data_IF_172404586593
#
_entry.id   IF_172404586593
#
_cell.length_a   1.000
_cell.length_b   1.000
_cell.length_c   1.000
_cell.angle_alpha   90.00
_cell.angle_beta   90.00
_cell.angle_gamma   90.00
#
_symmetry.space_group_name_H-M   'P 1'
#
loop_
_entity.id
_entity.type
_entity.pdbx_description
1 polymer ?
#
# COMPACT_ATOMS: atom_id res chain seq x y z
N UNK A 1 2.80 7.44 -9.85
CA UNK A 1 3.01 7.21 -8.42
C UNK A 1 4.36 8.24 -8.24
N UNK A 2 5.39 7.35 -9.11
CA UNK A 2 6.95 8.07 -9.20
C UNK A 2 7.07 9.45 -9.53
N UNK A 3 6.40 10.17 -10.37
CA UNK A 3 6.46 11.72 -10.86
C UNK A 3 5.34 12.47 -9.45
N UNK A 4 4.80 11.65 -8.82
CA UNK A 4 4.20 12.98 -7.34
C UNK A 4 5.04 12.93 -6.66
N UNK A 5 5.72 11.52 -6.15
CA UNK A 5 6.88 11.62 -5.01
C UNK A 5 8.08 12.62 -5.85
N UNK A 6 9.03 11.87 -6.53
CA UNK A 6 9.45 13.07 -7.13
C UNK A 6 9.55 14.66 -7.18
N UNK A 7 8.12 15.08 -7.38
CA UNK A 7 7.80 16.48 -7.64
C UNK A 7 7.97 16.74 -5.67
N UNK A 8 7.79 15.73 -4.98
CA UNK A 8 7.63 16.29 -3.52
C UNK A 8 9.18 16.02 -3.09
N UNK A 9 10.07 16.03 -4.21
CA UNK A 9 11.59 16.04 -3.76
C UNK A 9 12.65 15.12 -3.40
N UNK A 10 11.75 13.54 -3.88
CA UNK A 10 12.47 12.37 -3.47
C UNK A 10 12.98 11.68 -4.54
N UNK A 11 13.92 10.93 -4.47
CA UNK A 11 14.02 10.20 -5.79
C UNK A 11 13.51 9.07 -5.73
N UNK A 12 12.21 8.96 -7.00
CA UNK A 12 11.68 7.95 -6.86
C UNK A 12 12.90 6.58 -7.75
N UNK A 13 12.52 5.55 -7.16
CA UNK A 13 13.35 4.42 -7.74
C UNK A 13 11.90 3.13 -8.08
N UNK A 14 12.39 2.78 -9.07
CA UNK A 14 11.47 1.56 -9.59
C UNK A 14 11.78 0.46 -9.21
N UNK A 15 10.98 -0.48 -8.54
CA UNK A 15 11.46 -1.68 -7.72
C UNK A 15 10.57 -2.74 -8.08
N UNK A 16 10.92 -3.60 -8.68
CA UNK A 16 10.17 -4.74 -8.82
C UNK A 16 10.50 -6.23 -7.60
N UNK A 17 9.50 -6.50 -7.49
CA UNK A 17 9.43 -7.56 -6.26
C UNK A 17 10.59 -8.54 -6.64
N UNK A 18 11.18 -8.89 -7.56
CA UNK A 18 12.27 -9.96 -8.31
C UNK A 18 13.84 -9.17 -7.69
N UNK A 19 13.84 -7.85 -8.16
CA UNK A 19 14.66 -7.24 -7.37
C UNK A 19 15.10 -7.49 -5.89
N UNK A 20 14.15 -7.11 -5.03
CA UNK A 20 14.19 -7.96 -3.56
C UNK A 20 14.63 -9.46 -3.24
N UNK A 21 14.22 -10.02 -4.52
CA UNK A 21 14.23 -11.54 -4.23
C UNK A 21 15.92 -11.42 -4.36
N UNK A 22 16.06 -10.86 -5.53
CA UNK A 22 17.91 -11.19 -6.05
C UNK A 22 18.89 -10.35 -5.19
N UNK A 23 18.19 -9.17 -4.69
CA UNK A 23 18.77 -8.64 -3.35
C UNK A 23 18.36 -8.47 -1.98
N UNK A 24 18.03 -9.45 -0.83
CA UNK A 24 17.28 -9.19 0.46
C UNK A 24 17.23 -7.72 0.73
N UNK A 25 18.70 -7.52 0.71
CA UNK A 25 19.07 -6.31 1.62
C UNK A 25 18.89 -4.86 0.90
N UNK A 26 18.07 -5.11 -0.09
CA UNK A 26 17.82 -3.70 -1.32
C UNK A 26 17.39 -2.89 -0.22
N UNK A 27 15.87 -3.45 0.61
CA UNK A 27 14.85 -2.52 1.33
C UNK A 27 15.77 -1.63 2.40
N UNK A 28 17.05 -1.96 2.72
CA UNK A 28 17.79 -1.04 3.84
C UNK A 28 18.16 0.41 2.93
N UNK A 29 18.45 0.34 1.82
CA UNK A 29 18.61 1.75 1.42
C UNK A 29 17.60 2.61 1.23
N UNK A 30 16.43 2.26 1.00
CA UNK A 30 14.86 3.39 1.48
C UNK A 30 15.06 3.65 2.88
N UNK A 31 14.29 4.67 2.42
CA UNK A 31 13.83 5.21 3.45
C UNK A 31 11.89 5.80 3.25
N UNK A 32 11.53 5.00 2.08
CA UNK A 32 10.19 5.15 2.32
C UNK A 32 9.77 3.84 0.83
N UNK A 33 8.47 3.55 1.16
CA UNK A 33 8.03 1.98 0.44
C UNK A 33 6.94 2.42 -0.27
N UNK A 34 6.71 2.67 -1.49
CA UNK A 34 4.80 2.79 -2.10
C UNK A 34 4.69 1.57 -2.79
N UNK A 35 3.46 1.22 -2.24
CA UNK A 35 2.52 0.34 -2.81
C UNK A 35 2.05 0.45 -3.97
N UNK A 36 2.23 0.78 -5.54
CA UNK A 36 1.43 0.99 -6.14
C UNK A 36 -0.13 0.93 -6.83
N UNK A 37 -1.18 1.52 -7.15
CA UNK A 37 -2.38 0.72 -7.44
C UNK A 37 -2.15 -0.07 -8.65
N UNK A 38 -3.09 -1.00 -9.16
CA UNK A 38 -3.10 -1.69 -10.21
C UNK A 38 -4.07 -2.91 -10.57
N UNK A 39 -3.55 -3.70 -10.73
CA UNK A 39 -4.30 -5.32 -10.79
C UNK A 39 -3.02 -6.50 -10.97
N UNK A 40 -2.44 -6.30 -9.38
CA UNK A 40 -1.59 -7.35 -9.45
C UNK A 40 -2.11 -9.02 -9.77
N UNK A 41 -1.59 -9.83 -10.40
CA UNK A 41 -2.00 -11.12 -11.13
C UNK A 41 -3.27 -11.01 -11.17
N UNK A 42 -3.69 -10.00 -11.75
CA UNK A 42 -5.46 -9.95 -12.40
C UNK A 42 -6.10 -9.91 -11.28
N UNK A 43 -6.00 -9.61 -10.10
CA UNK A 43 -6.61 -9.82 -8.51
C UNK A 43 -7.45 -11.16 -8.58
N UNK A 44 -6.30 -12.51 -9.41
CA UNK A 44 -7.30 -13.55 -9.28
C UNK A 44 -7.26 -14.29 -7.69
N UNK A 45 -7.56 -14.36 -6.99
CA UNK A 45 -7.53 -15.04 -5.66
C UNK A 45 -7.89 -13.95 -4.81
N UNK A 46 -8.29 -12.83 -5.50
CA UNK A 46 -8.83 -11.51 -4.27
C UNK A 46 -7.18 -10.31 -4.80
N UNK A 47 -8.04 -9.44 -4.45
CA UNK A 47 -7.11 -7.85 -5.29
C UNK A 47 -6.14 -7.98 -4.07
N UNK A 48 -5.03 -7.81 -4.29
CA UNK A 48 -3.83 -7.78 -3.73
C UNK A 48 -3.00 -8.97 -2.55
N UNK A 49 -3.88 -10.07 -3.14
CA UNK A 49 -3.67 -11.45 -2.11
C UNK A 49 -2.79 -11.82 -2.87
N UNK A 50 -2.62 -12.26 -4.40
CA UNK A 50 -1.34 -12.96 -4.70
C UNK A 50 -0.41 -12.36 -4.03
N UNK A 51 -0.04 -11.11 -4.45
CA UNK A 51 0.77 -9.97 -4.12
C UNK A 51 1.58 -10.24 -2.83
N UNK A 52 0.57 -10.44 -2.19
CA UNK A 52 0.65 -10.50 -0.11
C UNK A 52 1.46 -11.68 -0.14
N UNK A 53 0.50 -12.91 -0.63
CA UNK A 53 0.73 -14.13 -0.71
C UNK A 53 2.20 -14.71 -0.80
N UNK A 54 3.01 -13.84 -2.18
CA UNK A 54 4.25 -14.15 -2.71
C UNK A 54 5.11 -13.43 -1.52
N UNK A 55 4.83 -12.88 -1.11
CA UNK A 55 5.77 -11.94 0.24
C UNK A 55 5.64 -12.96 1.57
N UNK A 56 4.59 -13.22 1.65
CA UNK A 56 4.66 -14.39 2.95
C UNK A 56 5.02 -15.21 3.02
N UNK A 57 4.60 -15.75 1.30
CA UNK A 57 5.18 -17.67 1.76
C UNK A 57 6.68 -17.87 1.37
N UNK A 58 7.64 -16.15 0.72
CA UNK A 58 8.72 -16.57 0.68
C UNK A 58 9.34 -15.78 2.03
N UNK A 59 10.30 -16.74 2.14
CA UNK A 59 10.77 -16.82 3.57
C UNK A 59 11.81 -15.44 3.75
N UNK A 60 12.53 -15.17 2.54
CA UNK A 60 13.29 -14.08 2.00
C UNK A 60 12.58 -12.73 2.06
N UNK A 61 11.91 -12.99 0.99
CA UNK A 61 10.78 -11.55 1.13
C UNK A 61 10.27 -11.60 2.18
N UNK A 62 9.61 -12.26 2.98
CA UNK A 62 8.87 -12.08 4.54
C UNK A 62 9.74 -11.12 5.03
N UNK A 63 11.11 -11.92 5.38
CA UNK A 63 12.13 -11.05 5.87
C UNK A 63 12.07 -9.47 5.53
N UNK A 64 12.84 -9.92 4.48
CA UNK A 64 13.38 -8.05 4.08
C UNK A 64 11.90 -6.87 4.12
N UNK A 65 10.53 -6.97 4.19
CA UNK A 65 9.46 -6.38 4.12
C UNK A 65 9.46 -6.19 5.97
N UNK A 66 9.42 -7.32 6.69
CA UNK A 66 9.67 -7.35 8.00
C UNK A 66 10.20 -6.38 9.04
N UNK A 67 11.89 -6.30 8.07
CA UNK A 67 12.87 -5.58 8.78
C UNK A 67 12.55 -4.20 8.15
N UNK A 68 11.99 -3.54 6.99
CA UNK A 68 11.73 -2.55 6.85
C UNK A 68 10.75 -1.92 7.42
N UNK A 69 9.48 -2.84 8.03
CA UNK A 69 8.37 -2.05 8.73
C UNK A 69 8.83 -2.16 9.95
N UNK A 70 10.00 -2.73 10.49
CA UNK A 70 10.18 -2.57 12.04
C UNK A 70 11.13 -1.39 11.88
N UNK A 71 11.39 -0.78 10.90
CA UNK A 71 12.12 0.16 11.21
C UNK A 71 11.93 1.70 11.71
N UNK A 72 12.12 2.36 13.02
CA UNK A 72 11.40 3.55 13.37
C UNK A 72 11.92 4.95 12.55
N UNK A 73 12.52 4.93 11.68
CA UNK A 73 12.69 6.28 10.41
C UNK A 73 12.49 6.01 9.21
N UNK A 74 11.63 4.94 9.02
CA UNK A 74 11.06 4.41 7.12
C UNK A 74 9.15 4.87 7.54
N UNK A 75 8.86 4.81 6.26
CA UNK A 75 7.33 5.25 5.76
C UNK A 75 6.65 4.42 5.09
N UNK A 76 5.23 3.92 4.82
CA UNK A 76 5.08 3.03 3.75
C UNK A 76 3.64 3.46 3.48
N UNK A 77 3.52 3.79 2.02
CA UNK A 77 2.51 4.04 1.49
C UNK A 77 1.77 3.09 0.70
N UNK A 78 0.55 2.65 0.83
CA UNK A 78 -0.38 1.94 -0.25
C UNK A 78 -1.67 2.92 -0.62
N UNK A 79 -1.62 2.33 -1.97
CA UNK A 79 -2.60 3.01 -3.07
C UNK A 79 -3.57 2.02 -3.99
N UNK A 80 -4.79 2.01 -3.86
CA UNK A 80 -5.61 0.89 -4.26
C UNK A 80 -5.05 -0.64 -3.99
N UNK A 81 -4.36 -1.17 -5.32
CA UNK A 81 -3.77 -2.38 -5.42
C UNK A 81 -2.94 -2.21 -4.09
N UNK A 82 -1.89 -1.85 -3.70
CA UNK A 82 -0.96 -1.37 -2.68
C UNK A 82 -2.00 -1.62 -1.36
N UNK A 83 -2.79 -0.56 -1.10
CA UNK A 83 -3.56 -0.57 -0.19
C UNK A 83 -4.06 -1.96 0.39
N UNK A 84 -4.64 -3.11 -1.01
CA UNK A 84 -5.02 -4.05 -0.53
C UNK A 84 -4.25 -4.91 -0.49
N UNK A 85 -3.01 -5.12 -0.71
CA UNK A 85 -1.61 -5.44 -0.35
C UNK A 85 -1.24 -5.65 0.93
N UNK A 86 -1.03 -4.16 1.35
CA UNK A 86 -0.60 -3.90 2.51
C UNK A 86 -1.65 -4.45 3.44
N UNK A 87 -2.76 -4.37 3.70
CA UNK A 87 -3.84 -4.93 4.35
C UNK A 87 -3.60 -6.52 4.59
N UNK A 88 -3.09 -7.08 3.73
CA UNK A 88 -3.08 -8.62 3.99
C UNK A 88 -1.82 -8.84 4.30
N UNK A 89 -0.52 -7.85 4.75
CA UNK A 89 0.65 -7.91 4.94
C UNK A 89 0.72 -7.71 6.75
N UNK A 90 -0.63 -7.18 7.33
CA UNK A 90 -1.43 -6.49 8.57
C UNK A 90 -0.10 -7.67 9.92
N UNK A 91 -0.07 -8.86 9.39
CA UNK A 91 0.66 -9.86 10.25
C UNK A 91 2.41 -9.22 10.66
N UNK A 92 2.79 -8.67 9.42
CA UNK A 92 4.45 -8.18 9.74
C UNK A 92 4.60 -6.90 9.58
N UNK A 93 3.45 -6.10 9.62
CA UNK A 93 3.46 -4.50 9.94
C UNK A 93 2.32 -3.72 11.59
N UNK A 94 3.57 -3.38 12.04
CA UNK A 94 3.74 -3.26 13.19
C UNK A 94 2.32 -1.95 13.86
N UNK A 95 1.37 -2.17 14.22
CA UNK A 95 0.14 -1.72 14.80
C UNK A 95 -0.85 -1.48 13.82
N UNK A 96 -1.01 -2.70 12.67
CA UNK A 96 -1.81 -3.06 11.70
C UNK A 96 -2.86 -3.73 12.27
N UNK A 97 -3.26 -3.83 13.24
CA UNK A 97 -3.57 -5.45 13.86
C UNK A 97 -5.16 -5.22 13.73
N UNK A 98 -5.97 -3.90 13.82
CA UNK A 98 -7.08 -3.21 13.49
C UNK A 98 -7.32 -2.78 11.85
N UNK A 99 -6.52 -2.96 11.16
CA UNK A 99 -6.68 -2.74 9.82
C UNK A 99 -7.60 -3.51 9.02
N UNK A 100 -8.58 -3.19 8.53
CA UNK A 100 -9.69 -3.94 7.72
C UNK A 100 -9.12 -4.48 6.35
N UNK A 101 -10.10 -5.89 5.80
CA UNK A 101 -9.71 -6.52 5.01
C UNK A 101 -10.50 -5.72 3.28
N UNK A 102 -9.86 -5.64 1.80
CA UNK A 102 -10.49 -5.26 1.22
C UNK A 102 -11.27 -6.48 0.53
N UNK A 103 -12.80 -6.45 0.60
CA UNK A 103 -13.78 -7.11 -0.29
C UNK A 103 -14.70 -6.74 -1.36
N UNK A 104 -15.36 -7.81 -1.76
CA UNK A 104 -16.39 -7.06 -3.34
C UNK A 104 -16.42 -5.69 -2.68
N UNK A 105 -17.04 -4.47 -3.42
CA UNK A 105 -18.05 -3.67 -3.77
C UNK A 105 -19.11 -4.29 -3.34
N UNK A 106 -19.98 -3.50 -2.88
CA UNK A 106 -21.65 -3.77 -2.94
C UNK A 106 -22.35 -3.86 -3.91
N UNK A 107 -21.55 -3.04 -5.03
CA UNK A 107 -22.54 -2.78 -5.86
C UNK A 107 -22.24 -4.32 -7.03
N UNK A 108 -21.63 -4.94 -6.83
CA UNK A 108 -20.64 -6.05 -7.80
C UNK A 108 -20.07 -5.66 -8.82
N UNK A 109 -19.70 -4.30 -8.99
CA UNK A 109 -19.16 -3.61 -10.38
C UNK A 109 -17.55 -3.14 -10.05
N UNK A 110 -17.05 -2.50 -10.96
CA UNK A 110 -15.81 -1.58 -10.72
C UNK A 110 -16.48 -0.92 -10.79
N UNK A 111 -15.59 0.50 -9.97
CA UNK A 111 -16.62 1.65 -9.71
C UNK A 111 -15.21 2.83 -9.90
N UNK A 112 -15.33 3.90 -11.06
CA UNK A 112 -14.58 4.85 -11.53
C UNK A 112 -15.00 6.00 -11.10
N UNK A 113 -14.97 6.59 -10.12
CA UNK A 113 -15.77 8.33 -9.49
C UNK A 113 -14.76 8.99 -9.30
N UNK A 114 -15.06 10.36 -9.21
CA UNK A 114 -14.60 11.37 -8.39
C UNK A 114 -15.92 11.25 -7.02
N UNK A 115 -14.99 11.24 -6.01
CA UNK A 115 -15.50 11.12 -4.71
C UNK A 115 -15.21 11.94 -4.08
N UNK A 116 -16.30 12.98 -3.07
CA UNK A 116 -15.68 13.91 -1.84
C UNK A 116 -14.92 12.77 -1.30
N UNK A 117 -13.82 12.81 -0.54
CA UNK A 117 -14.04 12.86 1.20
C UNK A 117 -13.66 13.57 1.98
N UNK A 118 -13.53 14.02 2.96
CA UNK A 118 -13.18 14.25 4.20
C UNK A 118 -11.66 13.46 4.89
N UNK A 119 -10.79 14.00 5.04
CA UNK A 119 -9.91 14.42 5.73
C UNK A 119 -10.22 13.66 7.19
N UNK A 120 -10.13 12.65 7.66
CA UNK A 120 -10.64 12.93 9.59
C UNK A 120 -8.63 13.12 10.25
N UNK A 121 -8.88 13.55 11.33
CA UNK A 121 -8.10 12.99 12.08
C UNK A 121 -7.85 11.55 12.65
N UNK A 122 -6.08 11.76 12.51
CA UNK A 122 -5.45 10.58 12.36
C UNK A 122 -3.74 10.71 12.48
N UNK A 123 -2.90 9.55 13.15
CA UNK A 123 -1.81 9.55 13.27
C UNK A 123 -1.07 9.19 12.28
N UNK A 124 -1.51 9.59 10.88
CA UNK A 124 -0.79 9.36 9.67
C UNK A 124 0.21 10.83 9.61
N UNK A 125 1.18 10.65 9.23
CA UNK A 125 1.94 11.40 9.04
C UNK A 125 1.98 12.27 7.22
N UNK A 126 1.43 11.49 6.74
CA UNK A 126 0.72 12.13 5.15
C UNK A 126 -0.17 13.30 4.97
N UNK A 127 -1.59 13.53 6.33
CA UNK A 127 -2.53 13.82 6.13
C UNK A 127 -2.56 14.48 7.59
N UNK A 128 -1.21 15.20 7.90
CA UNK A 128 -0.91 16.12 9.04
C UNK A 128 -1.31 17.42 8.55
N UNK A 129 -2.37 18.18 9.20
CA UNK A 129 -2.53 19.27 9.16
C UNK A 129 -3.38 19.61 8.23
N UNK A 130 -4.02 18.34 7.81
CA UNK A 130 -4.96 18.34 6.88
C UNK A 130 -6.55 17.52 6.88
N UNK A 131 -6.80 17.35 8.60
CA UNK A 131 -8.27 17.30 9.10
C UNK A 131 -9.03 18.22 9.02
N UNK A 132 -10.13 17.42 8.38
CA UNK A 132 -11.35 18.74 8.08
C UNK A 132 -11.69 18.98 6.94
N UNK A 133 -10.12 18.51 6.40
CA UNK A 133 -10.57 18.91 4.83
C UNK A 133 -11.48 18.15 4.00
N UNK A 134 -12.20 18.84 3.16
CA UNK A 134 -13.37 18.00 2.17
C UNK A 134 -12.29 18.37 0.59
N UNK A 135 -12.15 17.47 -0.02
CA UNK A 135 -11.70 17.58 -1.60
C UNK A 135 -11.78 16.55 -2.16
N UNK A 136 -11.99 16.34 -3.39
CA UNK A 136 -12.38 15.29 -4.78
C UNK A 136 -11.29 14.54 -4.86
N UNK A 137 -11.16 13.10 -4.82
CA UNK A 137 -10.38 12.27 -5.24
C UNK A 137 -10.68 11.26 -6.56
N UNK A 138 -9.94 11.14 -7.14
CA UNK A 138 -10.08 10.05 -7.94
C UNK A 138 -10.71 8.23 -7.20
N UNK A 139 -11.51 7.90 -6.92
CA UNK A 139 -11.64 6.31 -6.82
C UNK A 139 -11.94 5.54 -7.72
N UNK A 140 -10.85 4.76 -7.70
CA UNK A 140 -11.16 3.57 -8.34
C UNK A 140 -11.17 2.27 -7.79
N UNK A 141 -12.43 1.52 -7.52
CA UNK A 141 -12.08 0.22 -6.43
C UNK A 141 -12.93 -1.05 -7.14
N UNK A 142 -12.38 -1.86 -6.81
CA UNK A 142 -13.79 -3.28 -7.08
C UNK A 142 -14.00 -3.59 -5.56
N UNK A 143 -12.99 -3.21 -4.64
CA UNK A 143 -13.06 -3.17 -3.50
C UNK A 143 -13.91 -2.46 -1.82
N UNK A 144 -13.98 -2.43 -0.65
CA UNK A 144 -14.56 -2.20 -0.09
C UNK A 144 -13.80 -2.51 1.10
N UNK A 145 -13.23 -2.12 2.28
CA UNK A 145 -12.82 -2.00 3.59
C UNK A 145 -14.42 -3.26 3.78
N UNK A 146 -14.02 -4.21 4.98
CA UNK A 146 -14.78 -5.29 5.96
C UNK A 146 -13.96 -4.91 7.05
#
# INVERSE_FOLDING_TARGET
MAAAIDKAGFTAVDVHINNVIDNPNLLQDFVGLIACGGFSYGDVLNAGQGWAKSILFNPTLKRAFSEFFMRPNTFTLGVCNGCQMLSALKEIIPGAEHWPVFIKNESNRFEARLVMAEVLDSPSIFFKDMAGGLSPYTGRARRRPY
#
